data_IF_637060139473
#
_entry.id   IF_637060139473
#
_cell.length_a   1.000
_cell.length_b   1.000
_cell.length_c   1.000
_cell.angle_alpha   90.00
_cell.angle_beta   90.00
_cell.angle_gamma   90.00
#
_symmetry.space_group_name_H-M   'P 1'
#
loop_
_entity.id
_entity.type
_entity.pdbx_description
1 polymer ?
#
# COMPACT_ATOMS: atom_id res chain seq x y z
N UNK A 1 12.58 -53.92 -10.00
CA UNK A 1 11.09 -53.74 -9.65
C UNK A 1 11.24 -52.42 -9.13
N UNK A 2 11.15 -51.08 -9.36
CA UNK A 2 11.01 -49.81 -8.40
C UNK A 2 10.07 -49.13 -9.26
N UNK A 3 8.96 -49.28 -9.21
CA UNK A 3 7.83 -48.09 -10.18
C UNK A 3 7.97 -47.01 -8.88
N UNK A 4 8.28 -45.54 -9.32
CA UNK A 4 7.87 -44.49 -8.24
C UNK A 4 6.92 -43.88 -8.89
N UNK A 5 5.98 -44.19 -8.38
CA UNK A 5 4.34 -43.70 -8.28
C UNK A 5 4.84 -42.18 -7.95
N UNK A 6 4.79 -41.19 -8.57
CA UNK A 6 4.64 -39.85 -8.72
C UNK A 6 3.56 -39.44 -8.27
N UNK A 7 2.97 -39.45 -7.01
CA UNK A 7 1.75 -38.58 -6.66
C UNK A 7 1.48 -37.18 -6.58
N UNK A 8 1.40 -37.09 -8.23
CA UNK A 8 0.60 -35.91 -8.89
C UNK A 8 -0.61 -35.28 -7.75
N UNK A 9 -0.22 -34.86 -6.95
CA UNK A 9 -1.08 -33.63 -5.84
C UNK A 9 -1.71 -32.78 -6.89
N UNK A 10 -2.85 -32.82 -7.02
CA UNK A 10 -3.43 -31.91 -7.40
C UNK A 10 -3.51 -30.67 -7.25
N UNK A 11 -2.81 -29.49 -7.75
CA UNK A 11 -3.10 -28.27 -7.54
C UNK A 11 -4.35 -27.70 -7.13
N UNK A 12 -5.25 -27.74 -6.53
CA UNK A 12 -6.14 -27.36 -6.32
C UNK A 12 -6.08 -25.59 -6.79
N UNK A 13 -6.47 -25.17 -7.47
CA UNK A 13 -6.35 -23.78 -7.97
C UNK A 13 -7.56 -23.32 -6.78
N UNK A 14 -7.83 -22.61 -5.98
CA UNK A 14 -9.03 -21.90 -5.63
C UNK A 14 -8.82 -20.67 -6.12
N UNK A 15 -9.99 -20.31 -7.08
CA UNK A 15 -10.31 -19.02 -7.52
C UNK A 15 -10.86 -18.29 -6.50
N UNK A 16 -10.19 -17.33 -6.53
CA UNK A 16 -11.11 -16.15 -5.81
C UNK A 16 -12.14 -15.67 -6.24
N UNK A 17 -13.12 -15.77 -5.66
CA UNK A 17 -14.52 -15.46 -6.23
C UNK A 17 -14.93 -14.71 -5.48
N UNK A 18 -15.88 -13.64 -5.85
CA UNK A 18 -16.40 -12.70 -4.43
C UNK A 18 -17.58 -13.19 -4.00
N UNK A 19 -17.76 -13.10 -2.33
CA UNK A 19 -18.43 -13.42 -1.45
C UNK A 19 -19.95 -13.05 -1.89
N UNK A 20 -21.31 -13.69 -1.99
CA UNK A 20 -22.12 -14.22 -2.46
C UNK A 20 -23.09 -13.10 -1.13
N UNK A 21 -22.63 -13.33 -0.16
CA UNK A 21 -23.64 -12.68 1.39
C UNK A 21 -23.68 -10.96 1.19
N UNK A 22 -22.26 -10.99 0.24
CA UNK A 22 -21.85 -9.24 0.37
C UNK A 22 -21.94 -8.77 -1.22
N UNK A 23 -23.27 -9.32 -1.98
CA UNK A 23 -23.64 -8.82 -2.89
C UNK A 23 -24.78 -7.88 -2.69
N UNK A 24 -25.67 -7.59 -2.15
CA UNK A 24 -27.05 -6.97 -1.31
C UNK A 24 -25.84 -5.77 -1.05
N UNK A 25 -24.36 -5.52 -0.46
CA UNK A 25 -23.99 -4.34 0.08
C UNK A 25 -22.90 -4.01 -1.12
N UNK A 26 -22.67 -4.67 -2.13
CA UNK A 26 -21.75 -4.08 -2.92
C UNK A 26 -22.37 -3.38 -3.93
N UNK A 27 -23.81 -4.13 -4.07
CA UNK A 27 -24.84 -2.51 -5.43
C UNK A 27 -24.81 -1.49 -4.83
N UNK A 28 -25.37 -1.69 -2.69
CA UNK A 28 -25.99 -0.76 -2.81
C UNK A 28 -24.58 0.73 -1.98
N UNK A 29 -23.25 -0.05 -2.50
CA UNK A 29 -22.05 1.22 -2.25
C UNK A 29 -21.69 1.39 -3.72
N UNK A 30 -21.95 0.38 -5.05
CA UNK A 30 -21.75 0.97 -6.14
C UNK A 30 -22.76 2.10 -6.27
N UNK A 31 -23.80 2.02 -6.04
CA UNK A 31 -25.39 3.24 -6.31
C UNK A 31 -24.13 4.33 -5.97
N UNK A 32 -24.45 4.36 -4.01
CA UNK A 32 -24.09 5.70 -3.21
C UNK A 32 -22.69 6.26 -4.10
N UNK A 33 -21.76 5.22 -4.05
CA UNK A 33 -20.94 6.39 -4.57
C UNK A 33 -20.85 6.42 -6.61
N UNK A 34 -22.13 6.17 -7.28
CA UNK A 34 -22.03 6.35 -8.61
C UNK A 34 -20.74 5.70 -9.88
N UNK A 35 -20.79 4.14 -8.70
CA UNK A 35 -19.74 3.71 -9.29
C UNK A 35 -20.16 2.81 -10.71
N UNK A 36 -19.10 2.86 -11.86
CA UNK A 36 -19.62 2.20 -13.16
C UNK A 36 -18.30 1.32 -13.60
N UNK A 37 -18.46 0.20 -14.37
CA UNK A 37 -17.29 -0.69 -14.53
C UNK A 37 -17.66 -1.11 -16.41
N UNK A 38 -16.51 -1.19 -16.80
CA UNK A 38 -17.11 -1.05 -18.90
C UNK A 38 -16.91 -2.32 -18.67
N UNK A 39 -16.95 -3.55 -17.91
CA UNK A 39 -17.10 -4.81 -18.60
C UNK A 39 -16.87 -5.81 -16.90
N UNK A 40 -17.40 -6.56 -16.95
CA UNK A 40 -18.28 -7.77 -15.69
C UNK A 40 -16.63 -8.05 -14.93
N UNK A 41 -15.45 -8.42 -16.10
CA UNK A 41 -14.54 -8.63 -15.24
C UNK A 41 -13.43 -7.81 -14.63
N UNK A 42 -13.73 -6.73 -15.19
CA UNK A 42 -12.89 -5.41 -14.30
C UNK A 42 -14.35 -5.02 -13.32
N UNK A 43 -15.17 -5.41 -13.04
CA UNK A 43 -16.31 -5.46 -11.59
C UNK A 43 -15.52 -6.53 -10.99
N UNK A 44 -15.53 -7.61 -11.31
CA UNK A 44 -15.41 -9.06 -10.35
C UNK A 44 -14.13 -8.16 -9.67
N UNK A 45 -12.90 -7.52 -10.68
CA UNK A 45 -11.54 -7.27 -9.62
C UNK A 45 -11.86 -6.44 -8.83
N UNK A 46 -12.89 -5.46 -9.33
CA UNK A 46 -12.81 -4.10 -8.26
C UNK A 46 -13.52 -4.61 -6.73
N UNK A 47 -14.82 -5.45 -7.05
CA UNK A 47 -15.13 -6.07 -6.20
C UNK A 47 -14.42 -6.84 -4.98
N UNK A 48 -13.51 -7.83 -5.75
CA UNK A 48 -12.56 -8.44 -4.94
C UNK A 48 -11.86 -7.15 -4.13
N UNK A 49 -10.99 -6.35 -4.38
CA UNK A 49 -10.67 -5.20 -4.06
C UNK A 49 -11.23 -4.51 -3.20
N UNK A 50 -12.52 -4.48 -3.41
CA UNK A 50 -13.60 -3.86 -2.34
C UNK A 50 -13.90 -5.05 -1.28
N UNK A 51 -14.28 -5.89 -1.26
CA UNK A 51 -14.17 -6.80 -0.07
C UNK A 51 -13.02 -7.45 0.61
N UNK A 52 -11.93 -7.03 0.26
CA UNK A 52 -10.62 -7.08 0.52
C UNK A 52 -10.15 -5.91 1.84
N UNK A 53 -10.76 -4.91 1.12
CA UNK A 53 -10.82 -3.18 2.14
C UNK A 53 -11.66 -3.51 3.07
N UNK A 54 -13.01 -4.11 2.80
CA UNK A 54 -13.88 -4.08 4.06
C UNK A 54 -13.82 -5.02 5.16
N UNK A 55 -12.75 -5.95 4.65
CA UNK A 55 -12.05 -6.75 5.57
C UNK A 55 -10.86 -6.07 6.58
N UNK A 56 -10.25 -5.26 5.63
CA UNK A 56 -9.05 -4.67 6.71
C UNK A 56 -9.47 -3.23 7.08
N UNK A 57 -10.57 -2.79 7.02
CA UNK A 57 -11.35 -1.84 8.21
C UNK A 57 -12.31 -2.63 9.73
N UNK A 58 -12.60 -3.74 9.07
CA UNK A 58 -13.37 -4.79 10.31
C UNK A 58 -11.95 -5.22 11.24
N UNK A 59 -11.11 -5.74 10.49
CA UNK A 59 -10.09 -5.92 11.64
C UNK A 59 -9.45 -4.50 12.45
N UNK A 60 -9.48 -3.53 11.33
CA UNK A 60 -8.50 -3.04 12.76
C UNK A 60 -9.47 -2.13 13.26
N UNK A 61 -10.78 -1.45 12.91
CA UNK A 61 -11.93 -1.21 13.93
C UNK A 61 -11.87 -2.32 15.14
N UNK A 62 -12.00 -3.95 15.24
CA UNK A 62 -11.59 -4.74 16.06
C UNK A 62 -10.29 -4.27 17.33
N UNK A 63 -9.54 -4.28 16.42
CA UNK A 63 -7.85 -3.64 16.82
C UNK A 63 -8.27 -2.14 17.46
N UNK A 64 -8.88 -1.74 17.24
CA UNK A 64 -9.38 -0.11 17.68
C UNK A 64 -10.09 -0.17 18.95
N UNK A 65 -11.26 -0.80 18.98
CA UNK A 65 -12.14 -1.29 19.84
C UNK A 65 -10.88 -1.81 21.07
N UNK A 66 -9.96 -2.50 20.88
CA UNK A 66 -8.97 -2.99 22.03
C UNK A 66 -8.25 -2.23 22.46
N UNK A 67 -7.83 -0.60 21.57
CA UNK A 67 -7.61 0.14 22.28
C UNK A 67 -5.74 0.13 21.58
N UNK A 68 -5.93 -0.22 20.30
CA UNK A 68 -4.52 -0.53 19.30
C UNK A 68 -4.43 0.67 19.02
N UNK A 69 -5.51 1.16 18.16
CA UNK A 69 -5.71 2.10 17.39
C UNK A 69 -5.97 3.39 17.86
N UNK A 70 -5.78 4.44 17.60
CA UNK A 70 -6.98 6.12 18.19
C UNK A 70 -8.03 6.80 17.11
N UNK A 71 -7.65 5.52 16.12
CA UNK A 71 -9.01 6.33 15.34
C UNK A 71 -10.04 4.94 14.78
N UNK A 72 -10.61 5.11 13.77
CA UNK A 72 -11.40 3.92 13.10
C UNK A 72 -11.35 4.56 12.04
N UNK A 73 -12.01 3.24 11.00
CA UNK A 73 -11.42 3.73 9.36
C UNK A 73 -13.69 2.93 9.01
N UNK A 74 -13.62 3.53 7.79
CA UNK A 74 -15.20 3.56 6.95
C UNK A 74 -14.87 3.76 5.85
N UNK A 75 -15.83 2.06 5.40
CA UNK A 75 -15.74 2.19 3.98
C UNK A 75 -16.10 3.36 3.13
N UNK A 76 -15.48 4.04 2.00
CA UNK A 76 -15.57 4.69 1.31
C UNK A 76 -15.50 5.32 -0.11
N UNK A 77 -15.40 6.00 -0.58
CA UNK A 77 -15.66 6.00 -2.18
C UNK A 77 -14.39 5.52 -2.99
N UNK A 78 -13.43 5.47 -1.87
CA UNK A 78 -12.04 4.72 -2.50
C UNK A 78 -12.19 3.43 -2.41
N UNK A 79 -13.22 2.50 -1.76
CA UNK A 79 -12.94 1.38 -1.22
C UNK A 79 -12.50 -0.03 -2.34
N UNK A 80 -13.20 0.41 -3.84
CA UNK A 80 -12.30 -0.40 -4.88
C UNK A 80 -10.92 -0.12 -5.82
N UNK A 81 -10.28 0.91 -5.16
CA UNK A 81 -8.85 1.16 -5.37
C UNK A 81 -8.16 0.14 -4.05
N UNK A 82 -6.91 0.14 -4.92
CA UNK A 82 -5.39 -0.18 -3.91
C UNK A 82 -5.13 0.74 -3.69
N UNK A 83 -3.80 0.98 -2.54
CA UNK A 83 -3.10 1.93 -1.77
C UNK A 83 -2.18 2.52 -3.28
N UNK A 84 -1.94 1.65 -3.63
CA UNK A 84 -0.90 2.22 -4.81
C UNK A 84 -1.62 3.05 -5.81
N UNK A 85 -2.60 2.46 -6.41
CA UNK A 85 -3.83 3.01 -7.34
C UNK A 85 -4.29 4.39 -6.69
N UNK A 86 -4.92 4.45 -5.47
CA UNK A 86 -5.09 5.99 -4.77
C UNK A 86 -4.09 6.84 -4.87
N UNK A 87 -2.44 6.33 -4.33
CA UNK A 87 -0.86 7.27 -4.61
C UNK A 87 -0.94 7.65 -5.81
N UNK A 88 -0.86 6.67 -7.11
CA UNK A 88 -0.45 7.56 -8.11
C UNK A 88 -1.31 8.15 -9.55
N UNK A 89 -3.11 7.85 -8.39
CA UNK A 89 -3.72 8.93 -9.57
C UNK A 89 -4.43 10.26 -8.46
N UNK A 90 -4.57 9.42 -7.38
CA UNK A 90 -5.28 11.08 -6.68
C UNK A 90 -3.84 11.82 -5.55
N UNK A 91 -2.67 11.49 -5.61
CA UNK A 91 -1.85 12.32 -4.64
C UNK A 91 -0.66 12.88 -6.06
N UNK A 92 0.32 14.31 -5.77
CA UNK A 92 0.87 14.39 -6.30
C UNK A 92 2.27 15.21 -5.94
N UNK A 93 2.55 15.52 -4.50
CA UNK A 93 3.95 15.51 -4.01
C UNK A 93 4.96 14.90 -4.52
N UNK A 94 5.83 15.70 -4.97
CA UNK A 94 7.18 15.06 -5.77
C UNK A 94 8.41 16.02 -4.91
N UNK A 95 8.67 15.18 -4.05
CA UNK A 95 9.77 15.68 -3.31
C UNK A 95 11.51 16.22 -4.40
N UNK A 96 11.68 17.09 -3.92
CA UNK A 96 12.94 17.89 -5.42
C UNK A 96 14.39 16.82 -4.49
N UNK A 97 15.02 16.23 -5.23
CA UNK A 97 15.90 15.69 -5.31
C UNK A 97 16.83 16.51 -4.14
N UNK A 98 17.08 16.07 -2.73
CA UNK A 98 18.34 16.53 -1.76
C UNK A 98 19.53 17.22 -2.79
N UNK A 99 19.59 18.55 -2.51
CA UNK A 99 20.89 19.22 -2.95
C UNK A 99 21.81 18.48 -2.11
N UNK A 100 22.50 17.39 -2.81
CA UNK A 100 24.12 17.00 -1.91
C UNK A 100 24.64 18.10 -1.52
N UNK A 101 24.93 18.26 -0.13
CA UNK A 101 25.44 19.58 0.55
C UNK A 101 26.69 19.36 -0.46
N UNK A 102 26.94 20.39 -1.13
CA UNK A 102 28.46 20.74 -1.64
C UNK A 102 29.04 21.14 -0.99
N UNK A 103 30.41 20.90 -0.15
CA UNK A 103 30.87 21.78 0.38
C UNK A 103 31.37 22.35 0.63
N UNK A 104 31.20 23.25 -0.72
CA UNK A 104 31.14 24.66 -0.86
C UNK A 104 30.72 25.39 -0.01
N UNK A 105 30.40 25.38 0.86
CA UNK A 105 29.93 26.30 2.16
C UNK A 105 30.38 25.53 3.28
N UNK A 106 31.04 24.92 3.13
CA UNK A 106 32.06 24.02 4.33
C UNK A 106 33.15 25.05 4.43
N UNK A 107 32.91 26.52 5.45
CA UNK A 107 33.74 26.97 5.87
C UNK A 107 34.63 26.35 6.98
N UNK A 108 36.00 26.07 6.35
CA UNK A 108 37.21 25.79 6.91
C UNK A 108 37.79 26.68 7.85
N UNK A 109 38.01 26.62 8.78
CA UNK A 109 38.32 27.83 9.52
C UNK A 109 39.91 28.04 8.99
N UNK A 110 40.80 28.59 8.64
CA UNK A 110 41.86 28.95 8.34
C UNK A 110 43.33 28.16 9.80
N UNK A 111 42.33 28.18 10.71
CA UNK A 111 43.53 27.90 11.82
C UNK A 111 43.57 27.01 11.20
N UNK A 112 42.93 25.83 10.85
CA UNK A 112 43.06 23.90 10.90
C UNK A 112 45.27 23.72 9.90
N UNK A 113 45.53 25.00 8.96
CA UNK A 113 46.55 24.83 8.45
C UNK A 113 47.87 25.71 9.29
N UNK A 114 47.94 25.91 10.44
CA UNK A 114 48.42 26.45 11.30
C UNK A 114 49.05 25.57 12.35
N UNK A 115 48.55 24.44 12.54
CA UNK A 115 49.10 23.83 13.42
C UNK A 115 50.49 23.41 13.38
N UNK A 116 50.82 22.96 11.96
CA UNK A 116 52.05 22.68 11.71
C UNK A 116 53.58 23.29 11.52
N UNK A 117 53.17 24.85 11.37
CA UNK A 117 54.34 25.39 10.81
C UNK A 117 54.56 26.20 12.64
N UNK A 118 54.07 25.92 13.62
CA UNK A 118 54.94 26.52 14.64
C UNK A 118 55.74 25.53 15.98
N UNK A 119 56.17 24.47 15.40
CA UNK A 119 56.99 23.74 16.13
C UNK A 119 58.56 23.53 15.16
N UNK A 120 58.73 24.21 14.64
CA UNK A 120 60.37 24.90 13.60
C UNK A 120 60.37 25.90 14.35
N UNK A 121 61.12 25.94 15.44
CA UNK A 121 62.13 27.14 15.79
C UNK A 121 62.24 26.77 17.54
#
# INVERSE_FOLDING_TARGET
MWVFKFLLLPVVSFALSPEETLDTQWELWKKTHGKQYNSKVDEISRRLIWEKNLKKISVHNLEASLGAHTYELAMNHLGDMTSEEVVQKMTGLRVPPSRSFSNDTLYTPEWEGRSSSRLED
#
